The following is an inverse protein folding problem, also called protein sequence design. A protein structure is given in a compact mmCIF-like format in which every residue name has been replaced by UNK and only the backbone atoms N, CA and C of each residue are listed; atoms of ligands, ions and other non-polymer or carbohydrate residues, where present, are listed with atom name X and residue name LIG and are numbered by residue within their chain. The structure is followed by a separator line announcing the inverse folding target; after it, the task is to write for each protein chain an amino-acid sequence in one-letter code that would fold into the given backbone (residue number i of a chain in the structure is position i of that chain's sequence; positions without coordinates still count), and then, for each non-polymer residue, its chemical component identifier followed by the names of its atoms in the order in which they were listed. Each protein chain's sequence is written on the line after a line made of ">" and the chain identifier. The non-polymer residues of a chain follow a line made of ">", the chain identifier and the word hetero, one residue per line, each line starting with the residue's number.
data_IF_208377316492
#
_entry.id   IF_208377316492
#
_cell.length_a   1.000
_cell.length_b   1.000
_cell.length_c   1.000
_cell.angle_alpha   90.00
_cell.angle_beta   90.00
_cell.angle_gamma   90.00
#
_symmetry.space_group_name_H-M   'P 1'
#
loop_
_entity.id
_entity.type
_entity.pdbx_description
1 polymer ?
#
# COMPACT_ATOMS: atom_id res chain seq x y z
N UNK A 1 -45.66 -10.10 4.26
CA UNK A 1 -44.62 -9.22 4.39
C UNK A 1 -43.37 -8.99 5.77
N UNK A 2 -42.38 -9.20 5.93
CA UNK A 2 -41.65 -9.62 6.95
C UNK A 2 -40.45 -8.17 6.65
N UNK A 3 -40.94 -7.19 8.00
CA UNK A 3 -40.18 -6.21 7.94
C UNK A 3 -39.19 -5.98 8.95
N UNK A 4 -38.25 -7.13 9.22
CA UNK A 4 -37.27 -7.28 10.01
C UNK A 4 -36.19 -6.61 9.48
N UNK A 5 -35.84 -5.87 10.50
CA UNK A 5 -34.38 -5.37 9.96
C UNK A 5 -33.16 -6.21 10.32
N UNK A 6 -32.80 -6.89 9.29
CA UNK A 6 -31.70 -8.35 9.00
C UNK A 6 -30.71 -8.58 10.48
N UNK A 7 -30.64 -9.07 11.18
CA UNK A 7 -29.83 -9.64 12.42
C UNK A 7 -28.79 -8.86 12.69
N UNK A 8 -28.39 -7.46 13.24
CA UNK A 8 -27.57 -6.52 13.22
C UNK A 8 -26.46 -7.00 13.32
N UNK A 9 -26.31 -7.61 14.60
CA UNK A 9 -25.18 -8.35 15.42
C UNK A 9 -24.69 -9.37 15.12
N UNK A 10 -23.76 -10.10 14.47
CA UNK A 10 -23.88 -11.53 14.47
C UNK A 10 -23.15 -12.33 15.41
N UNK A 11 -23.69 -13.19 16.04
CA UNK A 11 -23.05 -13.75 17.34
C UNK A 11 -21.91 -14.54 17.45
N UNK A 12 -22.48 -15.27 16.27
CA UNK A 12 -21.24 -16.13 15.75
C UNK A 12 -20.14 -16.07 14.80
N UNK A 13 -18.90 -16.22 14.93
CA UNK A 13 -17.51 -15.68 14.27
C UNK A 13 -17.88 -16.45 13.10
N UNK A 14 -17.06 -15.94 11.90
CA UNK A 14 -17.09 -16.77 10.42
C UNK A 14 -16.92 -17.95 10.63
N UNK A 15 -17.72 -18.92 9.94
CA UNK A 15 -17.84 -20.31 9.60
C UNK A 15 -16.57 -20.58 8.93
N UNK A 16 -15.83 -20.05 8.57
CA UNK A 16 -14.68 -20.29 7.23
C UNK A 16 -13.30 -19.08 7.02
N UNK A 17 -12.69 -19.61 8.37
CA UNK A 17 -11.55 -18.73 8.82
C UNK A 17 -10.07 -18.91 7.73
N UNK A 18 -9.81 -18.43 7.25
CA UNK A 18 -7.93 -18.66 6.56
C UNK A 18 -7.66 -19.35 7.75
N UNK A 19 -6.61 -20.36 7.59
CA UNK A 19 -5.87 -21.48 8.77
C UNK A 19 -4.56 -20.61 8.41
N UNK A 20 -3.47 -20.22 6.92
CA UNK A 20 -3.05 -19.56 6.99
C UNK A 20 -2.76 -18.41 6.36
N UNK A 21 -1.84 -17.52 6.91
CA UNK A 21 -1.84 -16.03 5.91
C UNK A 21 -1.63 -16.04 4.53
N UNK A 22 -2.42 -15.31 3.66
CA UNK A 22 -1.73 -15.23 2.19
C UNK A 22 -0.49 -15.07 1.93
N UNK A 23 0.24 -16.01 1.47
CA UNK A 23 1.72 -15.44 0.95
C UNK A 23 1.44 -15.83 -0.71
N UNK A 24 2.16 -14.50 -1.46
CA UNK A 24 2.03 -14.56 -2.69
C UNK A 24 3.07 -15.15 -3.62
N UNK A 25 4.36 -15.59 -3.23
CA UNK A 25 5.28 -16.15 -3.46
C UNK A 25 5.15 -18.10 -2.64
N UNK A 26 3.93 -18.47 -2.14
CA UNK A 26 3.56 -20.07 -1.83
C UNK A 26 3.94 -20.75 -3.11
N UNK A 27 3.18 -20.56 -3.96
CA UNK A 27 2.91 -21.55 -5.43
C UNK A 27 3.90 -21.03 -6.69
N UNK A 28 3.50 -19.20 -6.80
CA UNK A 28 4.13 -19.16 -8.23
C UNK A 28 5.11 -17.77 -7.34
N UNK A 29 6.04 -18.57 -7.77
CA UNK A 29 7.31 -18.12 -7.29
C UNK A 29 8.24 -17.29 -8.46
N UNK A 30 7.89 -16.24 -9.11
CA UNK A 30 8.12 -15.16 -10.11
C UNK A 30 9.02 -14.10 -9.76
N UNK A 31 10.44 -13.87 -10.69
CA UNK A 31 11.23 -13.11 -10.27
C UNK A 31 10.97 -10.94 -9.64
N UNK A 32 9.43 -10.79 -10.48
CA UNK A 32 9.18 -9.73 -10.01
C UNK A 32 8.85 -10.05 -9.20
N UNK A 33 8.10 -10.95 -8.66
CA UNK A 33 7.20 -11.12 -7.33
C UNK A 33 8.64 -10.82 -5.90
N UNK A 34 9.64 -11.76 -5.98
CA UNK A 34 10.82 -11.48 -5.65
C UNK A 34 11.79 -10.47 -5.30
N UNK A 35 10.95 -9.15 -6.12
CA UNK A 35 12.05 -7.81 -6.18
C UNK A 35 10.99 -6.88 -5.65
N UNK A 36 9.75 -7.03 -5.56
CA UNK A 36 8.70 -6.30 -4.90
C UNK A 36 8.80 -6.75 -3.36
N UNK A 37 8.61 -7.94 -3.17
CA UNK A 37 8.92 -8.29 -1.84
C UNK A 37 9.95 -7.81 -0.79
N UNK A 38 11.11 -7.39 -1.55
CA UNK A 38 12.73 -7.38 -1.35
C UNK A 38 12.52 -5.69 -1.12
N UNK A 39 11.14 -5.10 -1.95
CA UNK A 39 11.52 -3.19 -2.26
C UNK A 39 11.28 -2.60 -0.80
N UNK A 40 12.20 -1.83 -0.48
CA UNK A 40 11.96 -1.01 0.56
C UNK A 40 11.48 0.27 0.43
N UNK A 41 10.28 0.72 1.06
CA UNK A 41 9.57 1.82 1.29
C UNK A 41 10.04 2.57 1.93
N UNK A 42 10.94 3.57 0.91
CA UNK A 42 11.41 4.35 1.98
C UNK A 42 10.52 5.84 2.02
N UNK A 43 10.49 7.09 2.93
CA UNK A 43 10.01 8.21 2.81
C UNK A 43 8.45 8.42 3.15
N UNK A 44 7.94 7.25 3.87
CA UNK A 44 6.40 7.05 3.98
C UNK A 44 6.36 7.28 5.41
N UNK A 45 5.31 7.56 6.02
CA UNK A 45 4.52 7.07 7.51
C UNK A 45 4.23 5.75 7.33
N UNK A 46 4.54 4.92 8.84
CA UNK A 46 4.19 3.73 8.75
C UNK A 46 2.16 2.96 8.54
N UNK A 47 1.36 4.08 8.26
CA UNK A 47 0.78 3.74 7.67
C UNK A 47 0.38 3.52 6.41
N UNK A 48 1.53 4.16 5.75
CA UNK A 48 1.21 4.62 4.21
C UNK A 48 2.02 3.17 3.73
N UNK A 49 2.89 3.01 4.74
CA UNK A 49 3.93 1.62 4.23
C UNK A 49 3.31 0.77 4.49
N UNK A 50 2.27 -0.12 5.56
CA UNK A 50 1.38 -0.84 5.68
C UNK A 50 0.85 -0.68 4.11
N UNK A 51 -0.10 0.32 3.62
CA UNK A 51 -1.03 0.00 2.74
C UNK A 51 -0.06 -0.30 1.57
N UNK A 52 0.75 0.33 1.13
CA UNK A 52 1.95 -0.07 0.02
C UNK A 52 2.36 -1.78 -0.17
N UNK A 53 2.80 -1.85 1.47
CA UNK A 53 3.60 -3.33 1.61
C UNK A 53 2.33 -4.89 1.76
N UNK A 54 0.76 -4.05 1.92
CA UNK A 54 -0.08 -4.77 1.49
C UNK A 54 -0.70 -4.78 0.02
N UNK A 55 -0.48 -3.95 -0.50
CA UNK A 55 -0.66 -4.17 -2.44
C UNK A 55 0.56 -5.13 -2.73
N UNK A 56 1.55 -4.91 -2.11
CA UNK A 56 2.75 -6.03 -2.45
C UNK A 56 2.29 -7.63 -2.48
N UNK A 57 1.97 -7.70 -0.97
CA UNK A 57 1.51 -9.03 -0.49
C UNK A 57 0.19 -9.38 -1.40
N UNK A 58 -0.71 -8.85 -1.43
CA UNK A 58 -1.93 -8.92 -2.07
C UNK A 58 -1.71 -8.92 -3.69
N UNK A 59 -0.80 -8.80 -4.18
CA UNK A 59 -0.50 -8.36 -6.07
C UNK A 59 -0.81 -8.08 -6.85
N UNK A 60 -1.38 -6.74 -5.92
CA UNK A 60 -2.03 -5.56 -6.39
C UNK A 60 -1.30 -4.39 -6.58
N UNK A 61 0.12 -4.34 -6.28
CA UNK A 61 1.10 -3.22 -6.66
C UNK A 61 0.99 -3.19 -8.14
N UNK A 62 0.82 -1.58 -8.59
CA UNK A 62 0.94 -1.48 -9.93
C UNK A 62 2.23 0.03 -9.99
N UNK A 63 3.26 -0.47 -10.80
CA UNK A 63 4.09 0.19 -10.75
C UNK A 63 4.19 1.16 -12.09
N UNK A 64 4.67 2.31 -11.77
CA UNK A 64 4.16 3.61 -12.58
C UNK A 64 5.51 3.17 -14.35
N UNK A 65 4.97 3.31 -15.24
CA UNK A 65 5.42 3.33 -16.50
C UNK A 65 6.29 4.53 -16.54
N UNK A 66 6.12 5.68 -16.04
CA UNK A 66 6.59 6.88 -16.35
C UNK A 66 6.25 7.37 -15.12
N UNK A 67 7.35 8.67 -14.88
CA UNK A 67 7.57 9.01 -13.65
C UNK A 67 6.35 10.31 -13.17
N UNK A 68 6.03 10.39 -12.24
CA UNK A 68 5.06 11.24 -12.12
C UNK A 68 5.32 12.42 -11.85
N UNK A 69 4.12 13.51 -11.65
CA UNK A 69 4.66 14.83 -11.33
C UNK A 69 4.31 15.19 -9.99
N UNK A 70 5.36 15.90 -9.16
CA UNK A 70 5.43 16.05 -7.95
C UNK A 70 4.45 17.31 -7.46
N UNK A 71 3.55 17.26 -6.04
CA UNK A 71 2.80 18.21 -6.24
C UNK A 71 3.78 19.37 -5.31
N UNK A 72 4.88 18.96 -4.50
CA UNK A 72 5.38 19.99 -4.08
C UNK A 72 6.32 21.22 -5.08
N UNK A 73 7.39 20.06 -5.67
CA UNK A 73 8.27 20.61 -6.93
C UNK A 73 7.92 21.00 -8.21
N UNK A 74 6.37 20.48 -8.58
CA UNK A 74 5.62 20.32 -9.56
C UNK A 74 6.49 19.68 -10.83
N UNK A 75 7.92 18.79 -10.71
CA UNK A 75 8.79 18.53 -11.52
C UNK A 75 8.14 16.88 -12.04
N UNK A 76 8.33 16.85 -12.96
CA UNK A 76 8.06 14.63 -13.12
C UNK A 76 9.18 14.13 -12.39
N UNK A 77 9.54 14.22 -11.45
CA UNK A 77 10.73 13.28 -10.47
C UNK A 77 10.34 12.25 -9.77
N UNK A 78 8.85 11.85 -9.61
CA UNK A 78 8.03 11.23 -8.77
C UNK A 78 8.74 9.66 -9.51
N UNK A 79 9.60 8.54 -8.83
CA UNK A 79 9.86 7.16 -9.19
C UNK A 79 8.86 6.25 -8.62
N UNK A 80 8.80 6.29 -7.81
CA UNK A 80 8.10 5.32 -6.15
C UNK A 80 6.61 5.63 -6.61
N UNK A 81 6.13 4.24 -6.90
CA UNK A 81 4.06 4.04 -7.39
C UNK A 81 3.90 4.33 -5.97
N UNK A 82 2.39 5.49 -6.31
CA UNK A 82 1.57 5.30 -5.08
C UNK A 82 2.14 7.11 -4.25
N UNK A 83 3.59 7.31 -4.90
CA UNK A 83 3.90 8.44 -4.09
C UNK A 83 3.87 9.81 -5.32
N UNK A 84 3.04 10.56 -4.04
CA UNK A 84 2.52 12.12 -5.00
C UNK A 84 3.87 13.33 -4.53
N UNK A 85 4.64 12.92 -3.81
CA UNK A 85 5.91 13.96 -3.05
C UNK A 85 7.49 13.31 -3.75
N UNK A 86 7.97 13.72 -4.72
CA UNK A 86 9.67 13.01 -4.52
C UNK A 86 10.02 12.91 -3.45
N UNK A 87 11.44 11.95 -3.45
CA UNK A 87 11.85 11.63 -2.14
C UNK A 87 12.47 12.77 -1.86
N UNK A 88 13.15 13.84 -2.66
CA UNK A 88 13.68 15.22 -2.32
C UNK A 88 13.19 15.83 -1.87
N UNK A 89 11.85 16.35 -2.04
CA UNK A 89 10.55 17.34 -1.44
C UNK A 89 10.14 16.40 0.13
N UNK A 90 10.40 15.67 -0.04
CA UNK A 90 9.70 14.72 1.21
C UNK A 90 10.86 14.52 2.27
N UNK A 91 11.97 14.27 2.05
CA UNK A 91 13.09 15.08 3.22
C UNK A 91 13.45 15.90 3.25
N UNK A 92 13.41 17.11 2.84
CA UNK A 92 13.92 18.60 3.09
C UNK A 92 12.27 19.33 3.72
N UNK A 93 11.33 18.79 3.29
CA UNK A 93 10.19 18.94 4.09
C UNK A 93 9.80 18.38 5.43
N UNK A 94 10.99 16.88 5.42
CA UNK A 94 10.21 16.05 6.12
C UNK A 94 8.87 15.27 6.57
N UNK A 95 7.92 15.52 5.43
CA UNK A 95 6.53 14.84 4.85
C UNK A 95 6.83 13.57 4.58
N UNK A 96 5.42 12.62 4.81
CA UNK A 96 5.35 11.47 4.01
C UNK A 96 5.20 11.95 2.33
N UNK A 97 6.04 10.81 1.56
CA UNK A 97 6.13 10.84 0.18
C UNK A 97 4.55 10.24 -0.27
N UNK A 98 3.22 9.81 0.59
CA UNK A 98 2.29 9.71 -0.06
C UNK A 98 0.62 10.23 0.47
N UNK A 99 1.11 10.68 2.01
CA UNK A 99 -0.40 11.62 2.45
C UNK A 99 0.23 12.94 2.71
N UNK A 100 1.36 13.23 2.75
CA UNK A 100 2.05 14.65 2.62
C UNK A 100 1.83 15.44 4.62
N UNK A 101 1.00 14.11 5.12
CA UNK A 101 1.20 14.47 6.64
C UNK A 101 2.76 14.33 6.94
N UNK A 102 3.25 15.27 8.13
CA UNK A 102 4.30 15.26 8.91
C UNK A 102 4.93 13.65 9.17
N UNK A 103 6.10 13.10 9.30
CA UNK A 103 6.10 12.02 10.10
C UNK A 103 6.35 12.24 11.75
N UNK A 104 5.09 11.98 12.13
CA UNK A 104 4.89 11.51 13.60
C UNK A 104 5.21 10.41 13.85
#
# INVERSE_FOLDING_TARGET
>A
MSSQKGNVSRTRPQKHKNVTQFENDKYNKNKLSERLNNMQFTSLCAKCESIIQWKVKYKKYKPLTVPAKCVKCEEKNVKSAYHIVCSNCSENLKICAKCTESFE
#
